data_IF_821215558509
#
_entry.id   IF_821215558509
#
_cell.length_a   1.000
_cell.length_b   1.000
_cell.length_c   1.000
_cell.angle_alpha   90.00
_cell.angle_beta   90.00
_cell.angle_gamma   90.00
#
_symmetry.space_group_name_H-M   'P 1'
#
loop_
_entity.id
_entity.type
_entity.pdbx_description
1 polymer ?
#
# COMPACT_ATOMS: atom_id res chain seq x y z
N UNK A 1 -15.73 14.56 -0.07
CA UNK A 1 -15.18 13.10 0.77
C UNK A 1 -14.86 11.95 -0.33
N UNK A 2 -13.90 11.38 -0.46
CA UNK A 2 -13.74 11.03 -1.50
C UNK A 2 -12.27 9.81 -0.66
N UNK A 3 -12.92 8.51 -0.75
CA UNK A 3 -11.64 7.38 -0.58
C UNK A 3 -10.65 7.31 0.22
N UNK A 4 -11.12 6.28 1.47
CA UNK A 4 -9.90 6.15 2.01
C UNK A 4 -9.60 4.57 2.29
N UNK A 5 -10.11 3.81 1.62
CA UNK A 5 -9.40 1.82 1.59
C UNK A 5 -8.35 2.42 -0.29
N UNK A 6 -8.41 3.17 -0.70
CA UNK A 6 -7.90 3.62 -1.73
C UNK A 6 -6.54 4.11 -1.32
N UNK A 7 -6.79 4.79 -0.14
CA UNK A 7 -5.77 5.15 0.91
C UNK A 7 -4.90 4.09 1.72
N UNK A 8 -5.15 2.81 2.04
CA UNK A 8 -4.67 1.99 3.00
C UNK A 8 -3.86 1.33 1.81
N UNK A 9 -4.00 0.83 0.83
CA UNK A 9 -2.95 0.29 0.04
C UNK A 9 -1.83 1.15 -1.00
N UNK A 10 -2.50 2.33 -1.25
CA UNK A 10 -2.02 3.32 -1.47
C UNK A 10 -1.09 4.21 -0.86
N UNK A 11 -1.20 4.17 0.67
CA UNK A 11 -0.48 4.59 2.12
C UNK A 11 1.12 4.02 2.00
N UNK A 12 1.01 2.37 2.09
CA UNK A 12 1.80 1.65 1.74
C UNK A 12 2.53 2.28 0.48
N UNK A 13 2.34 2.51 -0.75
CA UNK A 13 2.96 3.24 -1.82
C UNK A 13 3.59 4.28 -1.28
N UNK A 14 2.24 5.70 -1.08
CA UNK A 14 3.05 6.58 -0.84
C UNK A 14 4.22 6.61 0.52
N UNK A 15 4.13 5.87 1.32
CA UNK A 15 5.25 5.83 2.07
C UNK A 15 6.96 5.88 1.76
N UNK A 16 6.70 5.57 0.49
CA UNK A 16 8.04 4.70 -0.44
C UNK A 16 8.85 5.76 -0.70
N UNK A 17 8.16 6.72 -1.14
CA UNK A 17 8.41 7.94 -2.10
C UNK A 17 8.49 9.46 -0.68
N UNK A 18 8.31 9.22 0.58
CA UNK A 18 8.48 10.39 1.20
C UNK A 18 9.89 10.10 1.81
N UNK A 19 10.87 8.64 1.67
CA UNK A 19 11.94 8.20 1.67
C UNK A 19 13.00 8.54 0.86
N UNK A 20 12.47 9.02 -0.84
CA UNK A 20 13.11 9.59 -1.44
C UNK A 20 13.03 11.11 -2.33
N UNK A 21 12.50 11.39 -1.51
CA UNK A 21 11.54 12.62 -1.86
C UNK A 21 12.25 14.03 -0.92
N UNK A 22 13.28 13.75 0.02
CA UNK A 22 13.89 15.05 0.74
C UNK A 22 14.90 15.96 -0.15
N UNK A 23 14.61 16.29 -1.29
CA UNK A 23 14.96 17.56 -1.50
C UNK A 23 14.23 18.65 -2.05
N UNK A 24 13.79 19.32 -0.99
CA UNK A 24 12.14 19.93 -1.21
C UNK A 24 12.73 20.85 -2.13
N UNK A 25 11.74 21.20 -2.94
CA UNK A 25 11.32 22.65 -3.69
C UNK A 25 11.45 23.83 -2.30
N UNK A 26 12.61 24.01 -2.33
CA UNK A 26 13.73 25.61 -2.92
C UNK A 26 14.54 25.63 -1.66
N UNK A 27 16.07 25.27 -2.75
CA UNK A 27 17.06 25.69 -2.30
C UNK A 27 17.48 25.85 -0.94
N UNK A 28 18.32 24.79 -0.62
CA UNK A 28 19.86 24.67 0.15
C UNK A 28 20.69 23.88 -0.47
N UNK A 29 21.84 24.05 -0.77
CA UNK A 29 22.86 23.43 -1.23
C UNK A 29 23.27 22.63 0.17
N UNK A 30 23.96 21.28 0.21
CA UNK A 30 24.64 21.06 1.41
C UNK A 30 24.45 20.45 1.99
N UNK A 31 23.60 19.18 2.36
CA UNK A 31 23.59 18.06 3.02
C UNK A 31 22.97 16.91 1.43
N UNK A 32 24.31 16.02 1.66
CA UNK A 32 23.73 14.80 1.06
C UNK A 32 22.64 13.96 1.86
N UNK A 33 21.55 13.44 1.00
CA UNK A 33 20.43 12.72 2.06
C UNK A 33 21.31 11.40 1.58
N UNK A 34 21.20 10.34 2.93
CA UNK A 34 21.65 9.33 3.11
C UNK A 34 21.14 8.64 2.24
N UNK A 35 21.87 8.13 1.00
CA UNK A 35 21.60 6.83 0.20
C UNK A 35 21.56 5.94 0.91
N UNK A 36 20.00 5.26 0.88
CA UNK A 36 19.80 4.04 0.53
C UNK A 36 20.07 3.54 -0.53
N UNK A 37 21.51 2.97 -0.75
CA UNK A 37 21.92 2.48 -2.23
C UNK A 37 21.83 0.74 -1.70
N UNK A 38 20.67 0.48 -2.00
CA UNK A 38 20.49 -1.02 -2.09
C UNK A 38 18.78 -1.29 -3.06
N UNK A 39 18.88 -1.46 -4.03
CA UNK A 39 18.14 -2.06 -4.79
C UNK A 39 16.37 -2.09 -4.90
N UNK A 40 15.84 -1.26 -5.78
CA UNK A 40 14.61 -1.57 -6.40
C UNK A 40 14.85 -2.38 -7.45
N UNK A 41 15.04 -3.76 -7.41
CA UNK A 41 15.50 -4.82 -8.48
C UNK A 41 15.24 -6.20 -7.81
N UNK A 42 13.44 -6.54 -7.75
CA UNK A 42 12.98 -7.86 -7.14
C UNK A 42 12.30 -7.21 -5.87
N UNK A 43 10.84 -7.39 -6.12
CA UNK A 43 9.67 -7.14 -5.38
C UNK A 43 10.46 -6.91 -3.85
N UNK A 44 9.20 -6.36 -3.08
CA UNK A 44 8.84 -6.03 -1.64
C UNK A 44 9.81 -6.84 -1.13
N UNK A 45 10.78 -6.63 0.30
CA UNK A 45 11.73 -7.27 0.54
C UNK A 45 10.77 -8.27 1.88
N UNK A 46 11.85 -9.91 1.81
CA UNK A 46 11.66 -10.21 2.77
C UNK A 46 11.06 -11.81 2.52
N UNK A 47 9.74 -11.95 1.27
CA UNK A 47 9.38 -12.82 1.23
C UNK A 47 9.34 -13.67 0.06
N UNK A 48 8.93 -14.73 -0.61
CA UNK A 48 8.89 -15.52 -1.79
C UNK A 48 7.27 -15.49 -1.98
N UNK A 49 7.17 -14.66 -3.14
CA UNK A 49 5.47 -15.30 -3.66
C UNK A 49 5.19 -16.51 -4.63
N UNK A 50 6.27 -17.49 -4.76
CA UNK A 50 5.81 -18.52 -4.93
C UNK A 50 5.58 -19.44 -4.13
N UNK A 51 5.75 -19.58 -2.94
CA UNK A 51 5.57 -19.94 -1.41
C UNK A 51 4.99 -19.36 -0.58
N UNK A 52 4.10 -18.62 -1.26
CA UNK A 52 2.65 -17.62 -0.39
C UNK A 52 2.13 -18.55 0.71
N UNK A 53 2.03 -19.62 0.33
CA UNK A 53 1.26 -20.67 1.59
C UNK A 53 1.97 -21.02 2.61
N UNK A 54 3.25 -20.60 2.74
CA UNK A 54 3.80 -20.75 4.48
C UNK A 54 3.62 -19.83 4.79
N UNK A 55 3.17 -18.32 4.66
CA UNK A 55 3.15 -17.05 4.93
C UNK A 55 1.08 -16.94 5.48
N UNK A 56 0.65 -17.33 4.58
CA UNK A 56 -0.31 -17.35 4.64
C UNK A 56 -1.60 -18.57 4.64
N UNK A 57 -2.32 -18.70 5.32
CA UNK A 57 -3.48 -20.06 5.04
C UNK A 57 -4.47 -20.19 4.49
N UNK A 58 -4.25 -20.76 3.84
CA UNK A 58 -5.91 -20.83 2.36
C UNK A 58 -6.91 -20.41 3.13
N UNK A 59 -7.68 -19.70 2.57
CA UNK A 59 -8.90 -18.83 2.89
C UNK A 59 -9.80 -18.59 1.12
N UNK A 60 -10.96 -18.47 1.84
CA UNK A 60 -12.03 -18.27 0.82
C UNK A 60 -12.24 -16.67 0.66
N UNK A 61 -11.63 -16.59 -0.46
CA UNK A 61 -11.80 -15.02 -1.29
C UNK A 61 -13.10 -14.80 -2.43
N UNK A 62 -13.99 -15.35 -2.59
CA UNK A 62 -14.76 -15.68 -3.72
C UNK A 62 -16.46 -15.92 -2.29
N UNK A 63 -17.89 -15.51 -3.15
CA UNK A 63 -18.73 -15.97 -2.11
C UNK A 63 -19.16 -15.32 -1.08
N UNK A 64 -18.46 -13.99 -0.96
CA UNK A 64 -18.59 -13.09 0.46
C UNK A 64 -19.91 -12.20 -0.45
N UNK A 65 -20.56 -11.80 1.08
CA UNK A 65 -21.58 -10.71 1.33
C UNK A 65 -21.73 -9.61 1.80
N UNK A 66 -20.96 -8.54 1.34
CA UNK A 66 -21.10 -7.44 1.55
C UNK A 66 -21.77 -6.20 1.98
N UNK A 67 -22.27 -5.92 3.10
CA UNK A 67 -23.14 -4.80 3.42
C UNK A 67 -22.44 -3.29 3.69
N UNK A 68 -23.02 -2.51 2.86
CA UNK A 68 -21.97 -0.93 2.87
C UNK A 68 -23.08 0.04 2.63
N UNK A 69 -22.57 1.26 3.73
CA UNK A 69 -23.63 2.66 3.70
C UNK A 69 -23.18 3.46 2.00
N UNK A 70 -24.38 4.28 2.21
CA UNK A 70 -24.21 5.63 0.97
C UNK A 70 -22.95 6.22 1.77
N UNK A 71 -22.35 6.88 0.62
CA UNK A 71 -20.48 7.34 0.52
C UNK A 71 -19.74 6.26 1.20
N UNK A 72 -19.75 5.11 1.58
CA UNK A 72 -18.57 3.88 1.78
C UNK A 72 -18.12 3.18 0.63
N UNK A 73 -17.11 3.03 0.17
CA UNK A 73 -16.64 2.10 -0.77
C UNK A 73 -16.90 0.28 -0.83
N UNK A 74 -17.73 -0.21 -1.83
CA UNK A 74 -17.42 -1.80 -1.71
C UNK A 74 -16.73 -2.34 -1.88
N UNK A 75 -16.20 -1.54 -2.33
CA UNK A 75 -14.02 -2.09 -2.68
C UNK A 75 -13.73 -2.18 -1.01
N UNK A 76 -13.71 -1.30 -0.49
CA UNK A 76 -13.26 -0.78 0.73
C UNK A 76 -13.63 -2.10 2.27
N UNK A 77 -15.14 -2.39 1.84
CA UNK A 77 -15.78 -3.14 2.68
C UNK A 77 -15.58 -4.63 2.28
N UNK A 78 -15.38 -5.53 0.60
CA UNK A 78 -14.83 -6.13 0.44
C UNK A 78 -14.10 -6.78 1.29
N UNK A 79 -12.56 -5.68 0.79
CA UNK A 79 -11.66 -5.67 1.08
C UNK A 79 -10.97 -5.89 3.04
N UNK A 80 -11.81 -5.65 3.59
CA UNK A 80 -11.90 -5.33 4.50
C UNK A 80 -12.07 -6.80 5.53
N UNK A 81 -13.49 -7.03 5.00
CA UNK A 81 -14.13 -8.95 4.94
C UNK A 81 -13.09 -9.83 4.55
N UNK A 82 -12.33 -10.19 3.43
CA UNK A 82 -11.62 -10.55 2.47
C UNK A 82 -10.05 -11.19 3.91
N UNK A 83 -9.30 -9.75 3.91
CA UNK A 83 -8.45 -9.61 4.51
C UNK A 83 -8.79 -9.80 5.91
N UNK A 84 -10.01 -9.94 7.01
CA UNK A 84 -9.87 -10.01 8.26
C UNK A 84 -10.49 -11.76 8.58
N UNK A 85 -10.81 -12.23 7.61
CA UNK A 85 -10.85 -13.73 7.28
C UNK A 85 -9.56 -14.26 7.12
N UNK A 86 -8.54 -13.66 6.39
CA UNK A 86 -7.01 -14.31 6.49
C UNK A 86 -6.76 -14.23 7.74
N UNK A 87 -5.93 -15.77 7.89
CA UNK A 87 -5.19 -16.04 8.74
C UNK A 87 -3.47 -15.69 8.48
N UNK A 88 -2.43 -15.35 8.77
CA UNK A 88 -1.41 -15.10 9.16
C UNK A 88 -0.69 -16.12 9.75
N UNK A 89 0.06 -16.95 9.35
CA UNK A 89 1.57 -18.41 9.87
C UNK A 89 2.42 -17.11 10.59
N UNK A 90 3.17 -16.76 9.44
CA UNK A 90 4.31 -15.92 9.83
C UNK A 90 4.02 -14.84 9.05
N UNK A 91 4.89 -13.45 9.71
CA UNK A 91 5.15 -12.04 9.14
C UNK A 91 5.99 -12.13 9.12
N UNK A 92 7.09 -12.17 7.60
CA UNK A 92 8.09 -12.08 7.70
C UNK A 92 8.76 -10.57 8.35
N UNK A 93 9.63 -10.72 8.80
CA UNK A 93 10.31 -9.76 9.24
C UNK A 93 10.70 -8.30 9.02
N UNK A 94 12.09 -8.43 7.94
CA UNK A 94 11.80 -7.75 6.85
C UNK A 94 10.90 -7.31 6.14
N UNK A 95 10.33 -7.59 6.06
CA UNK A 95 8.81 -6.69 5.38
C UNK A 95 8.12 -6.26 6.21
N UNK A 96 7.84 -6.09 7.54
CA UNK A 96 7.75 -5.59 8.74
C UNK A 96 8.47 -4.54 8.88
N UNK A 97 9.85 -4.67 9.10
CA UNK A 97 10.56 -3.80 9.53
C UNK A 97 10.63 -2.44 8.06
N UNK A 98 10.54 -3.14 6.75
CA UNK A 98 10.41 -2.11 5.66
C UNK A 98 9.45 -1.56 5.89
N UNK A 99 8.00 -1.49 6.35
CA UNK A 99 6.88 -0.73 6.76
C UNK A 99 6.91 -0.24 7.64
N UNK A 100 7.66 -0.93 8.68
CA UNK A 100 7.83 0.40 10.10
C UNK A 100 8.34 1.50 10.05
N UNK A 101 9.87 2.01 9.30
CA UNK A 101 10.66 2.54 9.27
C UNK A 101 10.11 3.20 8.17
N UNK A 102 9.65 3.18 6.55
CA UNK A 102 8.67 3.50 5.99
C UNK A 102 7.53 4.36 7.04
N UNK A 103 7.17 3.99 7.82
CA UNK A 103 5.91 4.74 8.74
C UNK A 103 6.79 5.78 9.79
N UNK A 104 7.85 4.89 10.08
CA UNK A 104 8.81 6.22 11.29
C UNK A 104 9.08 7.68 10.15
N UNK A 105 9.87 7.11 9.03
CA UNK A 105 10.17 8.27 8.13
C UNK A 105 8.94 9.32 8.01
N UNK A 106 7.74 9.03 7.85
CA UNK A 106 6.38 10.09 7.37
C UNK A 106 6.52 10.80 8.55
N UNK A 107 6.42 10.13 9.81
CA UNK A 107 6.25 10.75 11.12
C UNK A 107 7.10 12.15 11.23
N UNK A 108 9.18 11.53 10.90
CA UNK A 108 9.75 12.49 10.68
C UNK A 108 9.38 13.59 9.56
N UNK A 109 8.68 13.47 8.81
CA UNK A 109 8.26 14.45 7.61
C UNK A 109 7.54 15.31 8.16
N UNK A 110 6.34 14.62 8.69
CA UNK A 110 5.46 15.99 9.52
C UNK A 110 5.75 16.86 10.41
N UNK A 111 7.06 15.82 11.25
CA UNK A 111 7.77 16.52 12.68
C UNK A 111 8.21 17.91 12.07
N UNK A 112 9.34 17.76 10.50
CA UNK A 112 10.00 18.61 10.02
C UNK A 112 9.07 19.71 8.97
N UNK A 113 7.82 19.28 8.98
CA UNK A 113 6.84 20.06 8.57
C UNK A 113 6.21 21.01 9.25
N UNK A 114 5.67 20.57 10.50
CA UNK A 114 5.41 21.13 11.64
C UNK A 114 6.41 21.90 12.96
N UNK A 115 7.43 21.64 12.74
CA UNK A 115 8.47 22.65 13.04
C UNK A 115 8.96 21.94 14.58
N UNK A 116 8.22 20.68 14.63
CA UNK A 116 8.62 19.94 16.38
C UNK A 116 8.86 19.05 16.57
N UNK A 117 9.56 18.58 17.36
CA UNK A 117 10.45 17.11 17.27
C UNK A 117 9.22 15.67 16.92
N UNK A 118 10.56 14.80 16.65
CA UNK A 118 9.94 13.20 15.87
C UNK A 118 9.44 13.13 17.32
N UNK A 119 9.88 12.70 18.14
CA UNK A 119 9.65 11.86 20.07
C UNK A 119 7.99 13.10 20.20
N UNK A 120 8.21 14.45 20.12
CA UNK A 120 7.26 15.48 20.35
C UNK A 120 5.80 15.04 19.46
N UNK A 121 6.48 14.85 18.16
CA UNK A 121 5.16 14.52 17.15
C UNK A 121 4.66 13.28 18.13
N UNK A 122 5.14 12.44 17.78
CA UNK A 122 4.60 10.92 18.46
C UNK A 122 3.61 10.85 19.64
N UNK A 123 4.17 11.61 20.52
CA UNK A 123 3.85 11.99 22.00
C UNK A 123 2.36 12.75 21.72
N UNK A 124 2.08 13.94 20.70
CA UNK A 124 0.67 14.40 20.78
C UNK A 124 -0.03 14.29 19.90
N UNK A 125 0.22 12.32 19.37
CA UNK A 125 -0.46 11.64 18.36
C UNK A 125 -0.82 10.80 19.45
N UNK A 126 -0.39 10.44 20.08
CA UNK A 126 -0.64 8.88 21.19
C UNK A 126 0.35 7.82 20.36
N UNK A 127 1.13 8.09 19.44
CA UNK A 127 1.90 6.67 18.45
C UNK A 127 2.83 6.12 19.49
N UNK A 128 2.74 4.88 19.39
CA UNK A 128 3.90 4.12 20.08
C UNK A 128 4.58 3.54 19.15
N UNK A 129 6.01 3.08 19.33
CA UNK A 129 6.49 2.31 19.10
C UNK A 129 5.97 0.91 17.97
N UNK A 130 4.95 0.38 19.49
CA UNK A 130 4.37 -0.50 19.23
C UNK A 130 3.40 -0.46 17.63
N UNK A 131 2.60 0.22 18.37
CA UNK A 131 1.81 1.02 17.48
C UNK A 131 2.18 1.59 15.92
N UNK A 132 3.03 1.94 15.61
CA UNK A 132 4.12 1.58 14.31
C UNK A 132 4.08 0.15 13.83
N UNK A 133 4.80 -1.04 14.68
CA UNK A 133 4.62 -2.31 14.08
C UNK A 133 3.39 -2.78 13.98
N UNK A 134 2.42 -2.43 14.98
CA UNK A 134 1.25 -2.93 14.61
C UNK A 134 0.28 -2.93 13.64
N UNK A 135 0.73 -1.15 12.96
CA UNK A 135 -0.08 -0.81 11.46
C UNK A 135 1.26 -1.26 10.43
N UNK A 136 2.39 -1.95 10.69
CA UNK A 136 2.95 -2.28 9.87
C UNK A 136 3.08 -3.64 9.52
N UNK A 137 2.71 -4.30 10.30
CA UNK A 137 1.74 -5.75 10.13
C UNK A 137 0.66 -5.64 9.68
N UNK A 138 -0.47 -4.76 9.95
CA UNK A 138 -1.16 -4.54 9.06
C UNK A 138 -1.51 -4.58 7.53
N UNK A 139 0.01 -3.59 7.13
CA UNK A 139 0.50 -3.53 5.77
C UNK A 139 0.96 -4.68 5.20
N UNK A 140 1.44 -5.77 5.89
CA UNK A 140 2.41 -7.08 5.51
C UNK A 140 1.21 -7.29 5.36
N UNK A 141 -0.02 -8.32 6.13
CA UNK A 141 -1.15 -8.97 5.86
C UNK A 141 -2.01 -8.58 4.97
N UNK A 142 -1.90 -7.28 4.25
CA UNK A 142 -2.75 -6.90 2.94
C UNK A 142 -2.06 -7.35 1.84
N UNK A 143 -0.70 -7.42 2.00
CA UNK A 143 0.69 -8.00 0.70
C UNK A 143 0.45 -9.24 0.90
N UNK A 144 0.13 -10.22 1.78
CA UNK A 144 0.21 -11.40 1.70
C UNK A 144 -0.86 -11.69 1.51
N UNK A 145 -2.19 -11.06 1.68
CA UNK A 145 -3.33 -11.66 1.35
C UNK A 145 -3.60 -11.42 -0.07
N UNK A 146 -3.41 -10.04 -0.87
CA UNK A 146 -3.20 -10.07 -2.35
C UNK A 146 -2.34 -11.07 -2.61
N UNK A 147 -1.40 -11.43 -2.33
CA UNK A 147 -0.01 -12.58 -3.27
C UNK A 147 -1.21 -13.63 -2.90
N UNK A 148 -1.61 -13.79 -2.06
CA UNK A 148 -2.31 -15.66 -2.40
C UNK A 148 -3.62 -15.75 -3.35
N UNK A 149 -3.95 -14.75 -3.43
CA UNK A 149 -5.31 -14.15 -4.13
C UNK A 149 -4.53 -14.33 -5.40
N UNK A 150 -3.63 -13.20 -6.21
CA UNK A 150 -3.32 -13.31 -7.27
C UNK A 150 -2.60 -14.77 -7.81
N UNK A 151 -2.06 -15.12 -6.85
CA UNK A 151 -1.31 -16.60 -6.80
C UNK A 151 -2.49 -17.54 -7.48
N UNK A 152 -3.49 -17.80 -6.70
CA UNK A 152 -4.40 -18.64 -6.45
C UNK A 152 -5.44 -18.68 -7.60
N UNK A 153 -5.64 -17.14 -8.10
CA UNK A 153 -6.59 -16.66 -9.07
C UNK A 153 -6.13 -16.68 -10.19
N UNK A 154 -4.74 -16.97 -10.11
CA UNK A 154 -3.94 -16.56 -11.56
C UNK A 154 -4.42 -15.45 -12.07
N UNK A 155 -4.38 -14.03 -11.74
CA UNK A 155 -4.53 -13.17 -12.11
C UNK A 155 -2.82 -12.58 -12.39
N UNK A 156 -2.86 -12.21 -13.85
CA UNK A 156 -1.60 -11.71 -14.42
C UNK A 156 -2.12 -10.48 -15.13
N UNK A 157 -1.14 -9.17 -15.72
CA UNK A 157 -1.32 -8.15 -16.18
C UNK A 157 -0.78 -8.90 -17.15
N UNK A 158 -1.26 -8.63 -19.00
CA UNK A 158 -0.55 -8.76 -19.89
C UNK A 158 -0.07 -7.51 -20.69
N UNK A 159 0.62 -7.97 -21.48
CA UNK A 159 1.44 -6.25 -21.75
C UNK A 159 0.45 -5.30 -22.73
N UNK A 160 -0.46 -5.62 -22.97
CA UNK A 160 -1.19 -4.66 -23.39
C UNK A 160 -2.11 -3.81 -22.04
N UNK A 161 -2.67 -4.59 -20.81
CA UNK A 161 -3.02 -3.94 -19.54
C UNK A 161 -1.85 -3.12 -19.32
N UNK A 162 -0.68 -3.74 -19.26
CA UNK A 162 0.08 -2.82 -18.63
C UNK A 162 0.55 -1.31 -19.13
N UNK A 163 0.59 -1.47 -20.26
CA UNK A 163 0.76 -0.36 -21.33
C UNK A 163 -0.10 0.61 -21.73
N UNK A 164 -1.81 -0.20 -21.28
CA UNK A 164 -2.74 0.74 -22.03
C UNK A 164 -2.61 1.37 -20.21
N UNK A 165 -2.37 1.28 -19.44
CA UNK A 165 -2.89 1.62 -17.95
C UNK A 165 -1.78 2.32 -17.42
N UNK A 166 -1.00 2.32 -18.16
CA UNK A 166 1.00 2.56 -17.39
C UNK A 166 0.23 4.56 -17.49
N UNK A 167 -0.30 5.01 -18.37
CA UNK A 167 -0.56 6.65 -17.86
C UNK A 167 -1.31 7.05 -17.03
N UNK A 168 -2.94 6.23 -16.90
CA UNK A 168 -3.73 6.54 -15.66
C UNK A 168 -2.65 6.34 -14.51
N UNK A 169 -1.95 5.63 -14.35
CA UNK A 169 -1.51 5.54 -13.17
C UNK A 169 -0.32 6.04 -12.74
N UNK A 170 0.26 6.86 -14.01
CA UNK A 170 1.61 7.96 -13.59
C UNK A 170 0.72 8.86 -13.39
N UNK A 171 -0.34 9.36 -14.02
CA UNK A 171 -0.83 10.49 -14.10
C UNK A 171 -1.66 10.59 -12.77
N UNK A 172 -2.14 9.76 -12.12
CA UNK A 172 -2.50 9.54 -10.50
C UNK A 172 -1.70 9.52 -9.84
N UNK A 173 -0.88 8.97 -9.94
CA UNK A 173 0.76 9.47 -9.30
C UNK A 173 0.86 11.29 -8.93
N UNK A 174 1.02 11.34 -10.17
CA UNK A 174 1.14 12.64 -9.99
C UNK A 174 0.19 14.18 -9.94
N UNK A 175 -1.21 13.78 -10.57
CA UNK A 175 -2.27 14.40 -9.74
C UNK A 175 -2.71 14.26 -8.76
N UNK A 176 -2.88 13.41 -7.83
CA UNK A 176 -3.16 13.25 -6.78
C UNK A 176 -2.11 13.08 -5.61
N UNK A 177 -0.80 13.01 -6.16
CA UNK A 177 0.14 12.68 -4.52
C UNK A 177 1.20 13.88 -4.93
N UNK A 178 1.01 14.76 -6.17
CA UNK A 178 1.95 15.38 -6.69
C UNK A 178 3.71 15.06 -6.47
N UNK A 179 4.11 14.00 -6.94
CA UNK A 179 4.91 13.61 -7.35
C UNK A 179 5.54 14.13 -8.71
N UNK A 180 6.90 13.85 -8.97
CA UNK A 180 7.27 14.64 -10.70
C UNK A 180 7.41 13.35 -11.72
N UNK A 181 7.03 14.04 -12.16
CA UNK A 181 6.39 13.06 -13.84
C UNK A 181 7.85 11.97 -14.07
N UNK A 182 8.80 12.63 -13.93
CA UNK A 182 10.23 11.67 -14.09
C UNK A 182 10.61 10.73 -13.41
N UNK A 183 10.62 11.28 -12.23
CA UNK A 183 10.35 10.25 -10.81
C UNK A 183 9.69 9.43 -10.94
N UNK A 184 8.59 9.42 -11.34
CA UNK A 184 7.47 8.52 -11.04
C UNK A 184 7.76 7.45 -12.37
N UNK A 185 7.91 7.92 -13.26
CA UNK A 185 8.60 6.99 -14.62
C UNK A 185 9.65 6.33 -14.78
N UNK A 186 10.56 6.91 -13.83
CA UNK A 186 11.77 6.42 -14.02
C UNK A 186 11.89 5.47 -12.57
N UNK A 187 11.22 6.16 -10.97
CA UNK A 187 11.66 4.82 -10.03
C UNK A 187 10.44 4.54 -9.29
N UNK A 188 9.46 4.47 -10.24
CA UNK A 188 8.28 4.21 -9.89
C UNK A 188 7.58 2.84 -10.50
N UNK A 189 8.23 2.48 -11.72
CA UNK A 189 7.29 1.53 -12.16
C UNK A 189 7.19 0.32 -11.88
N UNK A 190 7.60 -0.11 -10.56
CA UNK A 190 7.22 -1.73 -10.05
C UNK A 190 6.12 -1.31 -9.07
N UNK A 191 6.01 0.21 -8.37
CA UNK A 191 4.69 0.61 -8.02
C UNK A 191 3.67 0.66 -8.50
N UNK A 192 4.01 0.83 -9.84
CA UNK A 192 2.89 1.41 -10.73
C UNK A 192 2.06 0.27 -11.28
N UNK A 193 3.23 -0.95 -11.37
CA UNK A 193 2.50 -2.50 -11.37
C UNK A 193 1.62 -3.09 -10.30
N UNK A 194 2.01 -2.72 -8.82
CA UNK A 194 1.46 -3.11 -8.00
C UNK A 194 0.50 -2.31 -7.94
N UNK A 195 -0.09 -1.16 -8.33
CA UNK A 195 -1.34 -0.33 -7.97
C UNK A 195 -1.85 -1.29 -9.30
N UNK A 196 -1.48 -1.44 -10.41
CA UNK A 196 -2.50 -1.77 -11.49
C UNK A 196 -2.94 -3.52 -10.82
N UNK A 197 -2.07 -4.45 -10.72
CA UNK A 197 -2.01 -5.90 -9.97
C UNK A 197 -3.06 -5.47 -8.89
N UNK A 198 -3.37 -4.50 -8.15
CA UNK A 198 -4.02 -4.35 -7.07
C UNK A 198 -6.04 -3.95 -7.58
N UNK A 199 -5.63 -3.06 -8.12
CA UNK A 199 -6.70 -3.01 -9.25
C UNK A 199 -7.74 -3.60 -10.16
N UNK A 200 -7.06 -4.77 -10.77
CA UNK A 200 -7.20 -5.90 -11.53
C UNK A 200 -7.70 -7.30 -9.85
N UNK A 201 -7.39 -7.58 -9.16
CA UNK A 201 -7.81 -8.37 -8.19
C UNK A 201 -8.70 -7.41 -7.69
N UNK A 202 -8.77 -6.25 -7.76
CA UNK A 202 -10.34 -5.56 -7.02
C UNK A 202 -11.27 -6.02 -8.15
N UNK A 203 -11.11 -5.78 -9.21
CA UNK A 203 -12.20 -6.16 -10.12
C UNK A 203 -12.70 -7.66 -9.94
N UNK A 204 -11.74 -8.79 -10.18
CA UNK A 204 -11.96 -9.58 -9.88
C UNK A 204 -12.76 -9.86 -8.33
N UNK A 205 -12.25 -9.37 -7.57
CA UNK A 205 -13.59 -9.55 -6.30
C UNK A 205 -14.79 -9.51 -6.30
N UNK A 206 -15.20 -8.35 -7.42
CA UNK A 206 -16.40 -7.47 -7.34
C UNK A 206 -16.95 -8.40 -8.09
N UNK A 207 -16.70 -8.93 -8.91
CA UNK A 207 -17.19 -9.92 -9.84
C UNK A 207 -17.55 -11.09 -9.38
N UNK A 208 -16.66 -11.93 -8.38
CA UNK A 208 -17.18 -12.84 -7.51
C UNK A 208 -17.64 -12.67 -6.47
N UNK A 209 -17.61 -11.96 -5.92
CA UNK A 209 -18.52 -11.16 -4.42
C UNK A 209 -19.74 -10.60 -4.62
N UNK A 210 -20.95 -10.47 -3.53
CA UNK A 210 -21.74 -9.57 -3.26
C UNK A 210 -21.39 -8.59 -2.92
N UNK A 211 -21.96 -7.36 -3.10
CA UNK A 211 -22.11 -5.98 -2.74
C UNK A 211 -23.45 -5.42 -2.53
N UNK A 212 -23.80 -5.17 -1.38
CA UNK A 212 -25.25 -4.40 -1.02
C UNK A 212 -24.94 -2.72 -0.63
N UNK A 213 -25.80 -2.28 -0.96
CA UNK A 213 -25.92 -0.79 -0.23
C UNK A 213 -27.16 -0.56 0.62
N UNK A 214 -26.98 -0.42 1.51
CA UNK A 214 -27.55 -0.22 3.24
C UNK A 214 -28.53 0.68 3.23
N UNK A 215 -29.54 0.98 2.61
CA UNK A 215 -30.45 2.21 2.39
C UNK A 215 -31.01 2.45 3.68
N UNK A 216 -30.38 4.02 4.77
CA UNK A 216 -30.49 4.19 5.13
C UNK A 216 -32.38 4.47 5.53
N UNK A 217 -32.77 3.92 6.66
CA UNK A 217 -34.82 4.08 6.96
C UNK A 217 -34.47 5.64 7.37
#
# INVERSE_FOLDING_TARGET
>A
MKTKGLIRFMSALLVCAAVFGIVGCSKKENEEPARFEESFGGGLPGYDTENIESYVKPFEYTGHTVYYAMGESAQEKLWSAISDSAEIIIYPSAHVEYYAEQERARYRYYASRDGVGYNELLEALGVTEDGIYEKARGLVKDDLVLAYIVKNAGIVLTEDEKTRFYGKYVDKFVELYGYDINYVSEKMAEQIYDAMLYDKTMEFLLLNNTAYTTQSK
#
